data_IF_340163923140
#
_entry.id   IF_340163923140
#
_cell.length_a   1.000
_cell.length_b   1.000
_cell.length_c   1.000
_cell.angle_alpha   90.00
_cell.angle_beta   90.00
_cell.angle_gamma   90.00
#
_symmetry.space_group_name_H-M   'P 1'
#
loop_
_entity.id
_entity.type
_entity.pdbx_description
1 polymer ?
#
# COMPACT_ATOMS: atom_id res chain seq x y z
N UNK A 1 -39.28 -24.61 -6.48
CA UNK A 1 -40.63 -25.94 -7.09
C UNK A 1 -41.61 -25.56 -7.99
N UNK A 2 -41.05 -24.18 -9.36
CA UNK A 2 -41.54 -24.22 -10.39
C UNK A 2 -40.62 -24.87 -11.68
N UNK A 3 -39.54 -25.26 -11.71
CA UNK A 3 -38.93 -25.84 -12.47
C UNK A 3 -38.58 -27.31 -12.39
N UNK A 4 -39.62 -28.30 -11.42
CA UNK A 4 -39.65 -29.79 -11.74
C UNK A 4 -41.21 -29.73 -12.78
N UNK A 5 -42.25 -28.88 -12.87
CA UNK A 5 -43.14 -29.26 -13.42
C UNK A 5 -43.25 -28.33 -14.84
N UNK A 6 -41.97 -28.12 -15.75
CA UNK A 6 -42.18 -27.75 -17.04
C UNK A 6 -42.93 -26.81 -17.50
N UNK A 7 -42.56 -25.37 -16.61
CA UNK A 7 -43.73 -24.41 -17.00
C UNK A 7 -42.65 -23.36 -17.05
N UNK A 8 -42.46 -22.51 -18.25
CA UNK A 8 -41.56 -21.19 -18.59
C UNK A 8 -41.64 -19.82 -17.74
N UNK A 9 -40.48 -20.13 -16.77
CA UNK A 9 -40.04 -18.99 -16.06
C UNK A 9 -40.06 -17.59 -16.50
N UNK A 10 -40.65 -16.69 -16.52
CA UNK A 10 -40.72 -15.16 -16.74
C UNK A 10 -39.83 -14.43 -15.80
N UNK A 11 -38.54 -14.26 -15.89
CA UNK A 11 -37.78 -13.25 -16.11
C UNK A 11 -38.37 -11.96 -16.04
N UNK A 12 -38.43 -10.78 -15.38
CA UNK A 12 -39.21 -9.27 -15.38
C UNK A 12 -37.34 -8.94 -15.84
N UNK A 13 -37.53 -8.57 -17.34
CA UNK A 13 -36.59 -7.18 -17.58
C UNK A 13 -36.58 -6.30 -16.98
N UNK A 14 -35.68 -5.53 -15.95
CA UNK A 14 -35.58 -4.34 -15.59
C UNK A 14 -34.31 -4.11 -15.54
N UNK A 15 -34.15 -3.07 -16.60
CA UNK A 15 -33.02 -2.34 -16.65
C UNK A 15 -32.96 -1.46 -15.68
N UNK A 16 -32.14 -0.60 -15.52
CA UNK A 16 -31.91 0.44 -14.79
C UNK A 16 -31.98 0.31 -13.77
N UNK A 17 -30.75 0.37 -12.59
CA UNK A 17 -29.81 1.67 -12.51
C UNK A 17 -28.63 0.96 -11.93
N UNK A 18 -27.87 0.41 -12.51
CA UNK A 18 -26.77 -1.02 -11.66
C UNK A 18 -25.15 -0.93 -12.42
N UNK A 19 -25.38 0.60 -13.30
CA UNK A 19 -23.89 0.69 -14.04
C UNK A 19 -23.03 1.29 -13.55
N UNK A 20 -22.88 1.77 -12.16
CA UNK A 20 -21.66 1.83 -11.28
C UNK A 20 -20.86 1.21 -10.30
N UNK A 21 -21.35 0.28 -10.66
CA UNK A 21 -20.25 -0.57 -9.85
C UNK A 21 -19.59 -2.02 -10.73
N UNK A 22 -19.43 -1.59 -11.55
CA UNK A 22 -18.37 -2.29 -12.48
C UNK A 22 -17.57 -1.73 -13.23
N UNK A 23 -16.77 -1.41 -12.44
CA UNK A 23 -15.45 -1.56 -13.46
C UNK A 23 -14.45 -2.28 -13.06
N UNK A 24 -14.36 -2.89 -14.81
CA UNK A 24 -13.26 -3.71 -14.72
C UNK A 24 -11.84 -2.95 -13.81
N UNK A 25 -10.84 -3.46 -13.02
CA UNK A 25 -9.41 -2.99 -12.68
C UNK A 25 -9.15 -1.78 -13.79
N UNK A 26 -9.24 -2.52 -15.27
CA UNK A 26 -9.09 -1.40 -16.41
C UNK A 26 -9.39 -0.27 -16.47
N UNK A 27 -10.58 -0.27 -16.17
CA UNK A 27 -12.19 0.99 -16.29
C UNK A 27 -11.73 1.68 -14.92
N UNK A 28 -11.40 1.24 -13.87
CA UNK A 28 -11.09 2.11 -13.23
C UNK A 28 -10.36 2.82 -13.01
N UNK A 29 -8.90 2.54 -14.01
CA UNK A 29 -8.24 3.38 -14.48
C UNK A 29 -8.63 4.99 -15.47
N UNK A 30 -9.73 4.75 -15.73
CA UNK A 30 -10.13 5.61 -16.31
C UNK A 30 -10.68 7.07 -15.28
N UNK A 31 -9.82 7.86 -15.73
CA UNK A 31 -9.90 9.09 -14.78
C UNK A 31 -11.70 9.82 -15.04
N UNK A 32 -11.97 10.13 -13.97
CA UNK A 32 -13.64 10.79 -13.64
C UNK A 32 -13.83 11.30 -14.70
N UNK A 33 -13.58 11.96 -15.00
CA UNK A 33 -13.37 12.78 -15.82
C UNK A 33 -12.85 13.29 -16.99
N UNK A 34 -13.03 14.15 -17.81
CA UNK A 34 -12.56 14.41 -19.79
C UNK A 34 -11.03 15.10 -19.50
N UNK A 35 -10.65 15.68 -17.99
CA UNK A 35 -9.13 16.50 -18.04
C UNK A 35 -8.07 15.63 -17.36
N UNK A 36 -8.56 14.33 -16.82
CA UNK A 36 -7.32 13.69 -16.61
C UNK A 36 -6.87 13.64 -15.26
N UNK A 37 -6.25 12.82 -14.85
CA UNK A 37 -5.59 12.67 -13.25
C UNK A 37 -5.31 13.83 -12.75
N UNK A 38 -4.87 14.87 -13.23
CA UNK A 38 -4.38 16.11 -12.66
C UNK A 38 -2.72 15.92 -12.38
N UNK A 39 -3.05 16.79 -11.17
CA UNK A 39 -1.45 16.70 -10.56
C UNK A 39 -1.94 16.79 -8.42
N UNK A 40 -1.04 15.73 -7.96
CA UNK A 40 -1.13 16.23 -6.58
C UNK A 40 -0.45 16.74 -6.22
N UNK A 41 -0.43 17.70 -5.48
CA UNK A 41 0.11 19.17 -4.74
C UNK A 41 0.16 19.30 -3.81
N UNK A 42 1.39 19.06 -2.75
CA UNK A 42 1.45 19.19 -1.47
C UNK A 42 2.40 20.46 -0.99
N UNK A 43 2.01 21.06 0.03
CA UNK A 43 2.71 22.49 0.50
C UNK A 43 2.74 22.38 2.31
N UNK A 44 3.72 23.04 2.91
CA UNK A 44 3.45 24.00 4.02
C UNK A 44 3.69 25.22 4.02
N UNK A 45 2.21 25.27 4.41
CA UNK A 45 1.86 27.29 4.41
C UNK A 45 2.44 28.03 6.32
N UNK A 46 3.18 28.55 5.76
CA UNK A 46 3.78 29.13 7.50
C UNK A 46 3.59 30.85 7.66
N UNK A 47 2.96 31.22 8.59
CA UNK A 47 2.01 32.56 8.54
C UNK A 47 1.97 32.81 10.51
N UNK A 48 0.88 34.09 11.02
CA UNK A 48 0.68 34.04 12.05
C UNK A 48 -0.89 34.23 11.39
N UNK A 49 -1.56 33.75 12.73
CA UNK A 49 -3.04 33.82 13.15
C UNK A 49 -3.70 33.37 11.60
N UNK A 50 -3.50 32.09 11.11
CA UNK A 50 -4.40 31.75 9.84
C UNK A 50 -5.71 31.01 10.27
N UNK A 51 -6.43 30.77 9.84
CA UNK A 51 -7.90 30.07 10.18
C UNK A 51 -7.33 28.69 9.14
N UNK A 52 -7.36 27.78 10.00
CA UNK A 52 -7.22 26.39 9.70
C UNK A 52 -8.25 25.85 8.83
N UNK A 53 -9.29 26.09 9.37
CA UNK A 53 -10.62 25.83 8.99
C UNK A 53 -11.31 26.76 7.42
N UNK A 54 -11.00 27.76 7.31
CA UNK A 54 -10.84 28.93 6.50
C UNK A 54 -9.94 28.16 4.93
N UNK A 55 -8.91 27.45 5.60
CA UNK A 55 -7.69 26.87 4.45
C UNK A 55 -8.56 26.08 3.65
N UNK A 56 -8.96 25.18 4.70
CA UNK A 56 -9.50 23.67 4.50
C UNK A 56 -10.59 24.16 3.44
N UNK A 57 -11.66 24.86 3.82
CA UNK A 57 -12.97 24.91 3.16
C UNK A 57 -12.59 25.31 1.57
N UNK A 58 -11.18 25.85 1.55
CA UNK A 58 -11.09 27.12 0.66
C UNK A 58 -10.16 25.60 -0.45
N UNK A 59 -9.40 24.81 -0.09
CA UNK A 59 -8.70 24.00 -0.74
C UNK A 59 -9.31 23.28 -1.19
N UNK A 60 -10.51 22.61 -0.13
CA UNK A 60 -11.51 21.23 -0.87
C UNK A 60 -12.54 21.91 -2.15
N UNK A 61 -12.72 22.95 -2.12
CA UNK A 61 -13.06 23.78 -3.40
C UNK A 61 -12.17 23.88 -4.65
N UNK A 62 -10.87 23.51 -4.34
CA UNK A 62 -10.41 23.73 -5.44
C UNK A 62 -10.00 22.32 -6.28
N UNK A 63 -10.00 21.18 -5.17
CA UNK A 63 -9.86 19.59 -5.85
C UNK A 63 -10.25 18.83 -5.18
N UNK A 64 -9.81 17.42 -5.15
CA UNK A 64 -10.57 16.06 -4.50
C UNK A 64 -9.10 15.82 -3.65
N UNK A 65 -9.65 14.24 -2.71
CA UNK A 65 -8.42 14.50 -1.98
C UNK A 65 -7.32 15.03 -1.17
N UNK A 66 -8.26 15.79 -0.45
CA UNK A 66 -7.24 16.84 -0.14
C UNK A 66 -7.38 17.05 2.03
N UNK A 67 -6.30 17.09 1.93
CA UNK A 67 -5.87 17.16 3.61
C UNK A 67 -5.40 18.57 3.58
N UNK A 68 -5.98 19.25 4.86
CA UNK A 68 -5.68 20.32 5.56
C UNK A 68 -5.49 20.14 6.97
N UNK A 69 -4.31 20.03 7.52
CA UNK A 69 -4.16 20.13 9.10
C UNK A 69 -3.03 21.20 9.23
N UNK A 70 -3.43 21.37 10.46
CA UNK A 70 -2.05 21.89 11.53
C UNK A 70 -2.85 23.15 12.41
N UNK A 71 -2.02 24.36 12.33
CA UNK A 71 -2.39 25.44 13.32
C UNK A 71 -2.22 26.89 12.76
N UNK A 72 -2.30 27.72 13.81
CA UNK A 72 -2.67 29.34 13.06
C UNK A 72 -1.03 29.67 12.79
N UNK A 73 -0.27 28.48 12.82
CA UNK A 73 1.34 29.18 12.24
C UNK A 73 1.65 28.37 11.39
N UNK A 74 1.35 26.87 11.08
CA UNK A 74 1.99 26.04 9.85
C UNK A 74 0.89 25.27 9.97
N UNK A 75 0.09 25.25 8.03
CA UNK A 75 -0.61 24.48 8.11
C UNK A 75 0.55 23.21 7.16
N UNK A 76 -0.18 22.02 6.88
CA UNK A 76 -0.16 21.01 5.91
C UNK A 76 -1.27 20.97 5.01
N UNK A 77 -1.02 21.17 3.56
CA UNK A 77 -1.86 21.03 2.40
C UNK A 77 -1.42 20.13 1.77
N UNK A 78 -2.56 18.48 1.23
CA UNK A 78 -2.38 18.04 -0.11
C UNK A 78 -3.68 18.19 -0.32
N UNK A 79 -3.55 18.49 -2.34
CA UNK A 79 -4.78 17.92 -2.22
C UNK A 79 -4.55 17.70 -3.98
N UNK A 80 -5.45 17.08 -4.77
CA UNK A 80 -5.58 16.81 -6.55
C UNK A 80 -6.02 17.86 -6.88
N UNK A 81 -5.41 18.37 -7.66
CA UNK A 81 -6.37 19.31 -8.57
C UNK A 81 -5.89 19.52 -10.02
N UNK A 82 -6.35 19.57 -11.20
CA UNK A 82 -5.74 19.82 -12.20
C UNK A 82 -5.32 21.39 -12.66
N UNK A 83 -5.16 22.00 -11.84
CA UNK A 83 -4.42 23.21 -11.87
C UNK A 83 -3.17 23.27 -10.65
N UNK A 84 -2.19 22.94 -10.59
CA UNK A 84 -1.26 22.72 -9.44
C UNK A 84 -1.18 24.31 -9.18
N UNK A 85 -1.18 25.19 -10.00
CA UNK A 85 -0.91 26.52 -9.55
C UNK A 85 -2.26 27.46 -8.67
N UNK A 86 -3.30 26.30 -8.68
CA UNK A 86 -4.67 26.98 -8.04
C UNK A 86 -4.50 27.24 -6.41
N UNK A 87 -4.30 26.29 -5.47
CA UNK A 87 -3.67 25.50 -4.44
C UNK A 87 -2.69 26.41 -4.18
N UNK A 88 -1.41 26.80 -4.55
CA UNK A 88 0.12 27.09 -4.77
C UNK A 88 -0.57 28.70 -4.75
N UNK A 89 -1.41 29.44 -5.22
CA UNK A 89 -1.47 30.54 -5.84
C UNK A 89 -2.47 31.04 -4.31
N UNK A 90 -3.19 30.50 -3.90
CA UNK A 90 -3.90 30.53 -3.00
C UNK A 90 -3.33 31.25 -1.72
N UNK A 91 -2.47 30.38 -1.61
CA UNK A 91 -1.59 30.17 0.01
C UNK A 91 -0.40 31.29 -0.22
N UNK A 92 0.21 31.78 -0.79
CA UNK A 92 0.66 33.04 -1.68
C UNK A 92 -0.15 34.31 -1.27
N UNK A 93 -1.12 33.98 -1.86
CA UNK A 93 -2.56 35.05 -1.44
C UNK A 93 -2.48 35.25 -0.39
N UNK A 94 -2.91 34.53 0.45
CA UNK A 94 -3.24 34.36 2.05
C UNK A 94 -1.86 35.10 2.69
N UNK A 95 -0.54 35.58 2.17
CA UNK A 95 0.20 36.02 2.68
C UNK A 95 0.76 34.98 3.37
N UNK A 96 0.75 33.78 3.11
CA UNK A 96 1.95 32.88 3.91
C UNK A 96 3.11 32.47 3.36
N UNK A 97 3.71 32.39 4.05
CA UNK A 97 5.52 31.90 2.95
C UNK A 97 5.06 30.29 3.29
N UNK A 98 5.43 29.51 1.79
CA UNK A 98 5.33 28.14 1.44
C UNK A 98 6.79 27.47 1.43
N UNK A 99 6.76 26.88 1.98
CA UNK A 99 7.79 25.52 2.58
C UNK A 99 7.42 24.20 1.75
N UNK A 100 8.52 23.21 1.60
CA UNK A 100 8.30 21.95 1.02
C UNK A 100 7.31 21.81 -0.17
N UNK A 101 7.71 22.42 -1.28
CA UNK A 101 5.74 22.75 -2.60
C UNK A 101 6.66 21.44 -2.90
N UNK A 102 5.55 20.17 -3.48
CA UNK A 102 5.86 19.18 -4.50
C UNK A 102 4.63 19.19 -5.22
N UNK A 103 4.70 18.93 -6.59
CA UNK A 103 3.92 18.86 -7.55
C UNK A 103 3.86 17.75 -8.18
N UNK A 104 3.29 17.12 -8.46
CA UNK A 104 3.37 15.56 -8.97
C UNK A 104 2.21 15.28 -10.35
N UNK A 105 2.92 15.10 -11.45
CA UNK A 105 1.62 14.22 -12.36
C UNK A 105 1.23 13.51 -12.99
N UNK A 106 0.13 12.87 -12.39
CA UNK A 106 -0.49 11.59 -11.77
C UNK A 106 -1.21 11.55 -13.34
N UNK A 107 -1.27 12.11 -13.93
CA UNK A 107 -1.46 11.49 -15.66
C UNK A 107 -0.23 10.49 -16.52
N UNK A 108 0.97 11.46 -16.02
CA UNK A 108 2.17 11.10 -16.45
C UNK A 108 2.51 9.75 -15.75
N UNK A 109 2.04 9.78 -14.45
CA UNK A 109 2.30 8.48 -13.84
C UNK A 109 1.99 7.25 -14.25
N UNK A 110 0.79 8.00 -14.34
CA UNK A 110 -0.19 6.48 -15.42
C UNK A 110 -0.40 6.70 -16.62
N UNK A 111 -0.07 7.37 -17.43
CA UNK A 111 0.54 7.01 -18.66
C UNK A 111 2.13 5.70 -18.97
N UNK A 112 2.89 6.17 -17.71
CA UNK A 112 4.00 5.55 -17.59
C UNK A 112 3.80 3.85 -16.92
N UNK A 113 2.47 3.87 -16.28
CA UNK A 113 2.07 2.94 -15.89
C UNK A 113 1.37 1.78 -17.12
N UNK A 114 0.48 2.27 -18.06
CA UNK A 114 0.12 2.15 -18.74
C UNK A 114 0.92 1.03 -19.67
N UNK A 115 1.73 2.18 -20.69
CA UNK A 115 2.19 2.06 -21.70
C UNK A 115 3.50 1.15 -21.25
N UNK A 116 3.83 1.07 -20.20
CA UNK A 116 5.00 -0.38 -19.75
C UNK A 116 4.36 -1.26 -19.69
N UNK A 117 2.96 -1.49 -18.81
CA UNK A 117 2.31 -2.79 -18.98
C UNK A 117 1.66 -3.27 -20.13
N UNK A 118 1.29 -2.25 -21.40
CA UNK A 118 1.15 -2.92 -22.69
C UNK A 118 2.08 -3.74 -23.38
N UNK A 119 3.52 -3.61 -23.05
CA UNK A 119 4.73 -3.78 -23.58
C UNK A 119 4.96 -5.39 -22.73
N UNK A 120 4.20 -5.27 -21.13
CA UNK A 120 4.74 -6.67 -20.65
C UNK A 120 3.76 -7.47 -20.50
N UNK A 121 2.39 -7.79 -20.86
CA UNK A 121 1.48 -8.26 -21.52
C UNK A 121 1.93 -9.70 -22.89
N UNK A 122 3.00 -9.06 -23.69
CA UNK A 122 3.13 -9.56 -24.33
C UNK A 122 4.50 -10.99 -24.02
N UNK A 123 4.81 -10.66 -23.12
CA UNK A 123 6.54 -11.48 -22.43
C UNK A 123 6.17 -12.00 -21.12
N UNK A 124 4.99 -12.90 -21.09
CA UNK A 124 5.39 -13.90 -19.61
C UNK A 124 5.94 -15.44 -19.50
N UNK A 125 7.04 -15.05 -18.33
CA UNK A 125 7.66 -16.49 -17.94
C UNK A 125 8.26 -16.49 -16.84
N UNK A 126 8.10 -16.73 -15.39
CA UNK A 126 8.07 -16.71 -14.04
C UNK A 126 9.47 -16.82 -13.49
N UNK A 127 10.63 -17.09 -14.53
CA UNK A 127 12.00 -17.50 -13.87
C UNK A 127 12.72 -16.69 -14.80
N UNK A 128 12.91 -15.46 -15.11
CA UNK A 128 13.60 -14.68 -16.09
C UNK A 128 14.48 -14.06 -14.93
N UNK A 129 15.65 -14.08 -14.70
CA UNK A 129 16.35 -12.69 -13.87
C UNK A 129 16.13 -11.53 -15.27
N UNK A 130 15.04 -11.25 -14.61
CA UNK A 130 14.74 -9.43 -14.98
C UNK A 130 16.25 -8.58 -15.13
N UNK A 131 16.68 -7.83 -15.64
CA UNK A 131 17.50 -6.84 -16.08
C UNK A 131 17.18 -6.07 -15.28
N UNK A 132 16.83 -5.24 -14.43
CA UNK A 132 16.42 -3.95 -13.95
C UNK A 132 17.78 -3.24 -14.36
N UNK A 133 17.42 -1.89 -15.37
CA UNK A 133 18.75 -1.01 -15.72
C UNK A 133 19.13 -0.50 -15.06
N UNK A 134 18.36 -0.32 -13.74
CA UNK A 134 18.63 0.84 -12.09
C UNK A 134 20.35 0.12 -11.92
N UNK A 135 21.01 1.12 -11.59
CA UNK A 135 22.02 1.09 -10.75
C UNK A 135 22.08 0.62 -9.49
N UNK A 136 20.54 0.59 -9.15
CA UNK A 136 20.63 0.23 -7.25
C UNK A 136 19.52 -0.53 -7.91
N UNK A 137 19.35 -1.95 -6.84
CA UNK A 137 18.11 -2.62 -7.14
C UNK A 137 17.64 -3.11 -5.99
N UNK A 138 16.13 -3.63 -5.67
CA UNK A 138 15.70 -4.01 -4.39
C UNK A 138 15.59 -6.27 -4.38
N UNK A 139 15.99 -6.08 -2.85
CA UNK A 139 15.98 -7.67 -3.16
C UNK A 139 14.84 -7.54 -1.93
N UNK A 140 13.61 -8.08 -1.93
CA UNK A 140 12.51 -7.97 -0.83
C UNK A 140 12.10 -9.54 -0.57
N UNK A 141 11.26 -9.41 0.76
CA UNK A 141 11.05 -11.24 1.29
C UNK A 141 9.45 -10.85 1.40
N UNK A 142 8.70 -11.85 0.60
CA UNK A 142 7.55 -11.82 0.49
C UNK A 142 6.86 -13.37 0.57
N UNK A 143 5.45 -13.17 1.64
CA UNK A 143 4.86 -14.23 1.15
C UNK A 143 3.76 -14.30 0.50
N UNK A 144 3.35 -15.65 0.08
CA UNK A 144 1.80 -15.72 -0.74
C UNK A 144 2.31 -15.35 -2.22
N UNK A 145 1.98 -15.75 -3.41
CA UNK A 145 1.87 -15.73 -4.80
C UNK A 145 1.43 -14.53 -5.44
N UNK A 146 0.34 -13.59 -4.95
CA UNK A 146 0.02 -12.63 -4.92
C UNK A 146 1.02 -11.40 -4.30
N UNK A 147 1.58 -11.34 -3.47
CA UNK A 147 2.00 -10.48 -2.84
C UNK A 147 3.74 -10.35 -3.46
N UNK A 148 4.35 -11.58 -3.66
CA UNK A 148 5.14 -11.79 -4.63
C UNK A 148 4.87 -11.00 -6.30
N UNK A 149 4.04 -11.66 -6.91
CA UNK A 149 3.68 -10.86 -8.04
C UNK A 149 3.58 -9.29 -8.25
N UNK A 150 3.12 -9.25 -7.13
CA UNK A 150 3.01 -7.36 -7.01
C UNK A 150 4.73 -6.96 -6.91
N UNK A 151 5.52 -7.84 -5.97
CA UNK A 151 6.71 -6.97 -5.81
C UNK A 151 7.93 -6.89 -6.73
N UNK A 152 7.60 -8.58 -7.45
CA UNK A 152 8.30 -8.75 -8.92
C UNK A 152 7.95 -8.09 -10.47
N UNK A 153 6.38 -7.99 -10.19
CA UNK A 153 6.09 -7.70 -11.40
C UNK A 153 5.65 -6.18 -11.64
N UNK A 154 4.98 -5.57 -10.49
CA UNK A 154 4.48 -4.33 -10.48
C UNK A 154 5.39 -3.51 -9.68
N UNK A 155 6.18 -3.85 -8.54
CA UNK A 155 7.09 -2.85 -7.86
C UNK A 155 8.70 -2.86 -8.52
N UNK A 156 8.81 -3.93 -9.16
CA UNK A 156 10.08 -4.44 -10.12
C UNK A 156 11.09 -4.46 -9.12
N UNK A 157 11.27 -5.15 -7.98
CA UNK A 157 11.95 -5.77 -6.94
C UNK A 157 12.91 -6.67 -8.36
N UNK A 158 14.00 -6.52 -7.73
CA UNK A 158 15.21 -7.34 -9.09
C UNK A 158 14.74 -8.61 -8.10
N UNK A 159 14.88 -8.84 -6.69
CA UNK A 159 14.69 -10.38 -6.63
C UNK A 159 13.49 -10.45 -5.46
N UNK A 160 12.56 -11.55 -5.53
CA UNK A 160 12.08 -11.96 -3.98
C UNK A 160 12.52 -13.20 -3.36
N UNK A 161 12.45 -12.79 -2.17
CA UNK A 161 12.73 -14.25 -1.66
C UNK A 161 11.66 -15.05 -0.96
N UNK A 162 11.29 -16.28 -1.09
CA UNK A 162 10.33 -16.46 -0.70
C UNK A 162 10.50 -16.61 1.33
N UNK A 163 9.11 -16.18 1.74
CA UNK A 163 9.49 -15.91 3.10
C UNK A 163 8.08 -15.89 4.06
N UNK A 164 7.85 -15.92 4.91
CA UNK A 164 6.86 -15.54 6.23
C UNK A 164 7.23 -15.93 7.17
N UNK A 165 5.71 -15.40 8.38
CA UNK A 165 5.98 -15.18 9.48
C UNK A 165 7.27 -16.86 10.11
N UNK A 166 6.71 -17.85 9.65
CA UNK A 166 6.83 -19.08 10.35
C UNK A 166 8.23 -19.40 9.10
N UNK A 167 8.74 -18.78 7.95
CA UNK A 167 9.56 -19.04 7.07
C UNK A 167 10.55 -18.14 6.97
N UNK A 168 11.37 -17.90 7.78
CA UNK A 168 12.48 -17.07 8.43
C UNK A 168 13.91 -17.19 7.35
N UNK A 169 13.89 -16.25 6.42
CA UNK A 169 15.59 -16.74 5.65
C UNK A 169 16.40 -16.36 6.34
N UNK A 170 17.25 -17.13 6.40
CA UNK A 170 18.86 -17.15 6.65
C UNK A 170 19.81 -15.98 6.07
N UNK A 171 20.75 -15.68 6.94
CA UNK A 171 22.25 -14.95 6.35
C UNK A 171 22.59 -15.19 5.10
N UNK A 172 22.37 -16.83 4.59
CA UNK A 172 23.01 -17.60 3.67
C UNK A 172 22.03 -17.55 2.36
N UNK A 173 20.76 -17.24 2.95
CA UNK A 173 19.60 -17.20 1.64
C UNK A 173 19.71 -15.81 1.02
N UNK A 174 19.72 -14.78 2.11
CA UNK A 174 20.31 -13.36 1.49
C UNK A 174 21.56 -13.12 1.16
N UNK A 175 22.51 -13.75 1.42
CA UNK A 175 23.70 -13.66 0.87
C UNK A 175 24.13 -14.40 -0.73
N UNK A 176 22.86 -15.16 -0.80
CA UNK A 176 22.50 -15.71 -2.17
C UNK A 176 22.00 -14.75 -3.15
N UNK A 177 20.96 -14.49 -3.06
CA UNK A 177 20.30 -13.61 -3.62
C UNK A 177 21.33 -12.06 -3.79
N UNK A 178 21.62 -11.93 -3.01
CA UNK A 178 22.53 -10.88 -3.59
C UNK A 178 23.48 -11.77 -4.58
N UNK A 179 24.37 -12.19 -4.28
CA UNK A 179 25.30 -12.80 -5.23
C UNK A 179 24.69 -13.11 -6.37
N UNK A 180 23.75 -13.59 -6.76
CA UNK A 180 22.36 -14.15 -7.73
C UNK A 180 22.68 -12.39 -8.91
N UNK A 181 22.31 -11.50 -8.36
CA UNK A 181 22.73 -10.13 -9.17
C UNK A 181 24.19 -9.34 -9.30
N UNK A 182 24.20 -8.87 -10.69
CA UNK A 182 25.33 -8.40 -11.27
C UNK A 182 25.73 -6.87 -10.58
N UNK A 183 24.48 -6.54 -9.83
CA UNK A 183 24.39 -5.18 -9.50
C UNK A 183 25.01 -5.12 -7.90
N UNK A 184 25.68 -3.93 -8.38
CA UNK A 184 26.45 -3.87 -6.71
C UNK A 184 26.24 -2.96 -5.69
N UNK A 185 25.00 -1.96 -6.34
CA UNK A 185 24.48 -1.42 -5.35
C UNK A 185 22.76 -1.86 -4.84
N UNK A 186 22.31 -2.62 -4.13
CA UNK A 186 21.45 -2.99 -3.05
C UNK A 186 20.55 -2.52 -2.48
N UNK A 187 19.97 -2.44 -2.17
CA UNK A 187 18.57 -2.43 -1.18
C UNK A 187 17.88 -3.67 -0.38
N UNK A 188 17.28 -3.88 0.33
CA UNK A 188 17.21 -5.45 0.88
C UNK A 188 15.88 -4.61 2.02
N UNK A 189 14.50 -4.85 1.76
CA UNK A 189 13.23 -4.80 2.26
C UNK A 189 12.89 -6.35 2.96
N UNK A 190 13.39 -6.70 4.32
CA UNK A 190 13.09 -7.70 4.74
C UNK A 190 11.26 -8.01 5.09
N UNK A 191 10.55 -7.16 5.30
CA UNK A 191 9.03 -7.24 5.78
C UNK A 191 9.15 -8.01 6.75
N UNK A 192 9.96 -8.25 7.22
CA UNK A 192 9.62 -8.91 8.68
C UNK A 192 10.43 -8.54 9.44
N UNK A 193 10.32 -8.40 10.53
CA UNK A 193 11.05 -8.06 11.96
C UNK A 193 11.97 -9.40 12.51
N UNK A 194 11.50 -10.41 12.16
CA UNK A 194 12.78 -11.58 13.01
C UNK A 194 13.90 -12.11 12.27
N UNK A 195 14.20 -11.50 10.34
CA UNK A 195 14.57 -11.79 9.60
C UNK A 195 15.47 -10.59 9.28
N UNK A 196 15.31 -9.03 10.16
CA UNK A 196 15.93 -7.91 9.85
C UNK A 196 17.65 -8.40 9.84
N UNK A 197 18.13 -9.45 11.73
CA UNK A 197 19.23 -9.48 11.40
C UNK A 197 20.06 -10.32 10.95
N UNK A 198 19.11 -11.51 10.21
CA UNK A 198 20.18 -12.21 9.30
C UNK A 198 19.97 -10.82 8.07
N UNK A 199 19.63 -10.57 7.16
CA UNK A 199 19.29 -9.59 6.36
C UNK A 199 20.56 -8.46 6.79
N UNK A 200 20.61 -7.79 7.64
CA UNK A 200 21.84 -6.55 8.06
C UNK A 200 23.20 -7.71 8.15
N UNK A 201 23.37 -8.69 8.66
CA UNK A 201 24.37 -9.80 8.60
C UNK A 201 25.01 -9.97 7.10
N UNK A 202 23.68 -10.47 6.03
CA UNK A 202 24.09 -10.82 5.09
C UNK A 202 24.84 -9.40 4.17
N UNK A 203 24.44 -8.07 4.78
CA UNK A 203 24.96 -7.10 3.74
C UNK A 203 26.00 -6.55 4.30
N UNK A 204 26.18 -6.41 5.24
CA UNK A 204 27.57 -6.83 6.49
C UNK A 204 28.58 -7.78 5.33
N UNK A 205 27.96 -8.81 5.23
CA UNK A 205 29.16 -9.70 4.39
C UNK A 205 29.35 -9.66 3.09
N UNK A 206 28.21 -9.04 2.39
CA UNK A 206 28.38 -8.45 1.14
C UNK A 206 29.21 -7.21 0.78
N UNK A 207 29.24 -6.46 1.75
CA UNK A 207 30.12 -5.18 1.96
C UNK A 207 31.96 -5.42 2.02
N UNK A 208 32.19 -6.44 2.59
CA UNK A 208 33.57 -7.29 2.45
C UNK A 208 33.45 -7.89 1.08
N UNK A 209 32.95 -7.97 -0.39
CA UNK A 209 33.02 -8.39 -1.21
C UNK A 209 32.72 -7.40 -2.59
N UNK A 210 32.74 -6.73 -1.65
CA UNK A 210 32.49 -5.23 -2.85
C UNK A 210 30.93 -4.97 -3.57
N UNK A 211 30.31 -5.33 -2.80
CA UNK A 211 28.93 -4.64 -3.07
C UNK A 211 28.62 -3.89 -1.92
N UNK A 212 27.85 -2.80 -2.15
CA UNK A 212 27.13 -1.50 -1.24
C UNK A 212 25.31 -2.15 -0.74
N UNK A 213 25.19 -2.61 0.20
CA UNK A 213 23.76 -3.15 0.59
C UNK A 213 23.69 -2.00 1.24
N UNK A 214 22.07 -1.71 1.81
CA UNK A 214 21.06 -1.21 2.41
C UNK A 214 20.23 -1.62 3.05
N UNK A 215 19.95 -2.40 4.42
CA UNK A 215 18.72 -2.62 4.69
C UNK A 215 17.84 -1.98 5.20
N UNK A 216 16.46 -1.56 4.80
CA UNK A 216 15.23 -0.56 5.02
C UNK A 216 14.97 -1.32 5.80
N UNK A 217 14.66 -1.11 7.29
CA UNK A 217 13.87 -2.00 8.56
C UNK A 217 12.28 -2.12 8.55
N UNK A 218 11.94 -2.66 7.03
CA UNK A 218 10.41 -3.49 6.99
C UNK A 218 10.21 -4.13 7.80
N UNK A 219 9.06 -4.27 8.68
CA UNK A 219 8.25 -5.05 9.61
C UNK A 219 7.69 -6.10 8.82
N UNK A 220 6.48 -5.38 7.60
CA UNK A 220 5.05 -5.95 7.64
C UNK A 220 5.24 -5.83 5.83
N UNK A 221 4.57 -6.30 4.90
CA UNK A 221 4.36 -5.79 3.88
C UNK A 221 3.86 -5.06 3.09
N UNK A 222 2.86 -4.72 3.54
CA UNK A 222 2.55 -3.16 3.50
C UNK A 222 3.54 -1.97 3.45
N UNK A 223 4.20 -1.81 4.46
CA UNK A 223 5.75 -1.16 4.71
C UNK A 223 6.92 -1.49 3.42
N UNK A 224 6.64 -2.74 3.18
CA UNK A 224 7.58 -3.01 1.98
C UNK A 224 6.65 -2.27 0.51
N UNK A 225 5.59 -2.32 0.58
CA UNK A 225 4.78 -1.80 -0.74
C UNK A 225 5.40 -0.11 -0.61
N UNK A 226 4.55 0.34 0.32
CA UNK A 226 4.98 1.80 0.70
C UNK A 226 6.56 2.02 0.13
N UNK A 227 7.62 1.64 0.61
CA UNK A 227 8.92 1.76 0.62
C UNK A 227 9.68 1.78 -0.91
N UNK A 228 8.91 0.62 -1.82
CA UNK A 228 9.22 0.51 -3.27
C UNK A 228 8.48 1.59 -4.13
N UNK A 229 7.55 2.24 -3.68
CA UNK A 229 6.73 3.38 -4.36
C UNK A 229 7.91 4.66 -3.98
N UNK A 230 8.79 4.33 -2.73
CA UNK A 230 10.05 5.70 -3.05
C UNK A 230 10.74 5.20 -3.77
N UNK A 231 11.52 4.02 -3.90
CA UNK A 231 12.18 3.27 -4.65
C UNK A 231 11.99 3.79 -6.16
N UNK A 232 11.19 3.59 -6.55
CA UNK A 232 10.65 3.84 -8.07
C UNK A 232 10.44 5.10 -8.33
N UNK A 233 10.14 6.65 -7.72
CA UNK A 233 10.62 7.47 -7.35
C UNK A 233 11.98 7.55 -7.71
N UNK A 234 13.23 7.05 -7.15
CA UNK A 234 14.41 7.38 -6.79
C UNK A 234 15.03 6.84 -7.83
N UNK A 235 14.97 5.69 -8.41
CA UNK A 235 15.59 4.39 -8.54
C UNK A 235 16.57 4.76 -9.79
N UNK A 236 16.09 5.91 -10.64
CA UNK A 236 16.88 6.67 -11.82
C UNK A 236 18.27 7.51 -11.54
N UNK A 237 17.83 8.02 -10.45
CA UNK A 237 18.66 9.16 -10.13
C UNK A 237 19.58 9.40 -8.75
N UNK A 238 18.47 8.86 -7.50
CA UNK A 238 18.97 8.64 -6.00
C UNK A 238 20.75 7.52 -6.31
N UNK A 239 21.44 7.38 -5.42
CA UNK A 239 22.05 6.80 -4.50
C UNK A 239 21.58 5.51 -3.44
N UNK A 240 22.53 4.68 -3.45
CA UNK A 240 21.75 4.18 -2.84
C UNK A 240 21.33 3.85 -0.97
N UNK A 241 22.36 4.92 -0.60
CA UNK A 241 22.31 5.60 0.89
C UNK A 241 20.81 6.39 0.63
N UNK A 242 20.68 7.78 -0.21
CA UNK A 242 19.59 8.69 -0.78
C UNK A 242 18.20 7.60 -0.86
N UNK A 243 18.24 6.62 -1.52
CA UNK A 243 17.17 5.72 -1.37
C UNK A 243 16.61 4.91 -0.85
N UNK A 244 17.71 4.42 -0.11
CA UNK A 244 17.35 3.49 1.70
C UNK A 244 17.03 4.51 2.41
N UNK A 245 17.03 5.82 2.42
CA UNK A 245 16.81 6.99 3.21
C UNK A 245 15.34 7.22 3.70
N UNK A 246 14.69 8.04 1.68
CA UNK A 246 13.60 7.69 1.16
C UNK A 246 12.67 6.69 1.04
N UNK A 247 13.42 5.62 0.88
CA UNK A 247 12.29 4.43 1.30
C UNK A 247 12.09 4.49 3.07
N UNK A 248 12.89 4.70 3.53
CA UNK A 248 13.03 4.10 5.11
C UNK A 248 11.67 5.66 5.89
N UNK A 249 11.68 6.58 5.39
CA UNK A 249 10.92 7.60 5.62
C UNK A 249 9.34 7.40 4.82
N UNK A 250 9.26 7.00 4.23
CA UNK A 250 7.85 5.92 3.42
C UNK A 250 7.20 5.68 4.52
N UNK A 251 7.99 4.38 5.01
CA UNK A 251 7.17 3.28 6.16
C UNK A 251 6.31 4.24 7.13
N UNK A 252 6.58 5.09 7.80
CA UNK A 252 5.23 5.51 8.89
C UNK A 252 4.60 5.59 8.90
N UNK A 253 4.02 5.83 7.29
CA UNK A 253 2.90 6.55 6.33
C UNK A 253 1.94 6.04 6.43
N UNK A 254 2.46 4.16 6.56
CA UNK A 254 1.63 2.98 6.44
C UNK A 254 0.93 2.68 8.12
N UNK A 255 -0.28 2.45 8.40
CA UNK A 255 -0.32 1.75 9.32
C UNK A 255 -0.77 0.34 8.74
N UNK A 256 -0.14 -0.89 9.34
CA UNK A 256 -0.48 -2.14 8.93
C UNK A 256 -1.41 -2.97 10.07
N UNK A 257 -2.56 -3.37 9.62
CA UNK A 257 -3.73 -4.70 10.30
C UNK A 257 -3.23 -5.75 9.71
N UNK A 258 -3.72 -6.67 10.44
CA UNK A 258 -3.00 -7.95 10.06
C UNK A 258 -4.19 -8.84 11.09
N UNK A 259 -4.82 -10.13 10.57
CA UNK A 259 -6.14 -10.40 11.10
C UNK A 259 -5.64 -12.10 11.03
N UNK A 260 -5.27 -12.64 12.18
CA UNK A 260 -4.90 -13.78 12.08
C UNK A 260 -5.75 -15.19 13.29
N UNK A 261 -5.51 -16.42 13.57
CA UNK A 261 -6.05 -17.29 14.48
C UNK A 261 -5.74 -17.69 15.27
N UNK A 262 -6.32 -17.60 16.61
CA UNK A 262 -5.53 -18.45 17.37
C UNK A 262 -5.03 -20.09 17.49
N UNK A 263 -3.81 -20.60 17.74
CA UNK A 263 -3.30 -21.20 17.89
C UNK A 263 -3.19 -22.42 18.95
N UNK A 264 -3.57 -21.23 20.10
CA UNK A 264 -3.58 -21.78 21.10
C UNK A 264 -4.34 -21.26 22.31
N UNK A 265 -4.92 -21.46 23.35
CA UNK A 265 -5.55 -20.67 24.40
C UNK A 265 -4.09 -19.80 24.98
N UNK A 266 -4.28 -18.64 25.43
CA UNK A 266 -3.39 -17.55 26.32
C UNK A 266 -3.69 -16.65 26.59
N UNK A 267 -3.04 -16.01 27.75
CA UNK A 267 -3.32 -14.43 27.98
C UNK A 267 -2.64 -13.78 27.97
N UNK A 268 -2.56 -12.55 26.81
CA UNK A 268 -1.43 -11.28 26.54
C UNK A 268 -2.08 -10.38 26.41
N UNK A 269 -1.09 -9.30 27.30
CA UNK A 269 -1.33 -7.99 28.00
C UNK A 269 -2.65 -7.37 28.28
N UNK A 270 -3.19 -8.89 29.22
CA UNK A 270 -4.47 -8.62 29.99
C UNK A 270 -6.00 -8.75 28.81
N UNK A 271 -5.29 -9.22 27.71
CA UNK A 271 -5.86 -10.07 26.26
C UNK A 271 -6.15 -11.57 26.59
N UNK A 272 -7.65 -11.65 27.13
CA UNK A 272 -7.45 -13.41 26.65
C UNK A 272 -7.90 -14.06 25.62
N UNK A 273 -6.93 -14.54 25.16
CA UNK A 273 -7.46 -15.18 23.39
C UNK A 273 -7.92 -16.83 23.87
N UNK A 274 -8.67 -17.31 23.25
CA UNK A 274 -8.90 -18.45 23.23
C UNK A 274 -8.53 -19.34 21.83
N UNK A 275 -8.22 -20.22 21.87
CA UNK A 275 -7.63 -21.29 20.73
C UNK A 275 -9.27 -21.28 19.37
N UNK A 276 -8.71 -20.93 18.50
CA UNK A 276 -9.49 -20.56 17.59
C UNK A 276 -10.62 -19.90 17.06
N UNK A 277 -9.97 -18.83 17.99
CA UNK A 277 -10.35 -17.22 18.26
C UNK A 277 -10.17 -16.30 17.43
N UNK A 278 -10.45 -15.43 16.46
CA UNK A 278 -9.83 -14.59 15.59
C UNK A 278 -8.86 -13.24 16.24
N UNK A 279 -8.23 -12.89 16.00
CA UNK A 279 -6.98 -11.91 16.48
C UNK A 279 -6.70 -11.05 15.40
N UNK A 280 -6.91 -9.75 15.92
CA UNK A 280 -6.52 -8.44 15.54
C UNK A 280 -5.07 -7.96 15.90
N UNK A 281 -4.05 -7.91 14.70
CA UNK A 281 -3.28 -6.76 15.01
C UNK A 281 -3.34 -5.28 14.58
N UNK A 282 -2.71 -4.58 15.21
CA UNK A 282 -2.02 -2.81 14.85
C UNK A 282 -0.73 -3.07 14.82
N UNK A 283 0.30 -2.61 13.50
CA UNK A 283 1.55 -2.89 14.15
C UNK A 283 2.26 -4.09 14.53
N UNK A 284 2.22 -5.69 14.99
CA UNK A 284 2.55 -6.19 15.03
C UNK A 284 1.91 -6.52 16.30
N UNK A 285 0.76 -5.26 17.33
CA UNK A 285 0.30 -5.73 18.57
C UNK A 285 -0.68 -6.13 18.71
N UNK A 286 -1.26 -7.22 19.53
CA UNK A 286 -2.62 -7.91 19.26
C UNK A 286 -3.19 -6.86 19.67
N UNK A 287 -4.41 -6.71 19.45
CA UNK A 287 -5.56 -5.08 20.04
C UNK A 287 -6.87 -5.15 20.23
N UNK A 288 -7.36 -6.39 19.30
CA UNK A 288 -8.48 -7.03 19.07
C UNK A 288 -8.92 -8.47 19.19
N UNK A 289 -9.70 -9.18 20.16
CA UNK A 289 -10.00 -10.93 19.26
C UNK A 289 -11.71 -10.87 18.91
N UNK A 290 -11.85 -11.64 19.02
CA UNK A 290 -13.39 -11.80 18.46
C UNK A 290 -13.92 -13.17 17.65
N UNK A 291 -14.73 -13.74 17.17
CA UNK A 291 -14.99 -14.83 16.38
C UNK A 291 -16.17 -14.31 15.14
N UNK A 292 -16.03 -13.11 14.77
CA UNK A 292 -16.47 -12.50 13.34
C UNK A 292 -15.36 -11.68 12.86
N UNK A 293 -15.27 -12.11 11.15
CA UNK A 293 -14.38 -11.39 10.42
C UNK A 293 -14.57 -10.07 10.24
N UNK A 294 -15.62 -9.73 9.60
CA UNK A 294 -16.29 -7.98 9.94
C UNK A 294 -15.96 -7.48 10.90
N UNK A 295 -16.21 -8.13 12.26
CA UNK A 295 -15.81 -7.52 13.54
C UNK A 295 -14.99 -7.25 13.39
N UNK A 296 -14.01 -7.96 13.31
CA UNK A 296 -12.39 -7.76 13.74
C UNK A 296 -12.09 -6.32 12.57
N UNK A 297 -12.39 -6.47 12.24
CA UNK A 297 -11.68 -6.25 10.32
C UNK A 297 -11.93 -4.47 10.72
N UNK A 298 -13.53 -4.23 11.31
CA UNK A 298 -13.97 -2.84 11.89
C UNK A 298 -13.69 -2.70 13.06
N UNK A 299 -13.06 -3.11 13.98
CA UNK A 299 -12.97 -3.30 15.13
C UNK A 299 -10.64 -2.59 14.99
N UNK A 300 -9.99 -2.66 13.83
CA UNK A 300 -9.06 -2.64 14.10
C UNK A 300 -9.16 -1.24 13.01
N UNK A 301 -9.94 -0.95 11.62
CA UNK A 301 -10.26 0.00 11.41
C UNK A 301 -10.39 1.23 11.99
N UNK A 302 -11.07 1.30 13.18
CA UNK A 302 -11.56 1.91 13.87
C UNK A 302 -10.29 2.13 14.84
N UNK A 303 -9.40 1.47 14.87
CA UNK A 303 -8.42 1.70 16.30
C UNK A 303 -7.34 2.07 15.22
N UNK A 304 -7.35 2.01 13.99
CA UNK A 304 -6.14 2.55 13.21
C UNK A 304 -6.72 4.17 12.85
N UNK A 305 -7.83 4.69 13.15
CA UNK A 305 -8.04 5.61 12.67
C UNK A 305 -8.60 5.84 11.60
N UNK A 306 -9.05 4.88 10.58
CA UNK A 306 -9.21 4.89 9.32
C UNK A 306 -10.21 6.15 8.47
N UNK A 307 -10.96 6.45 9.25
CA UNK A 307 -11.90 7.92 8.75
C UNK A 307 -11.20 8.89 9.04
N UNK A 308 -9.81 8.94 9.01
CA UNK A 308 -8.90 10.03 9.28
C UNK A 308 -8.18 9.93 8.02
N UNK A 309 -8.04 8.78 6.94
CA UNK A 309 -7.07 8.00 6.21
C UNK A 309 -7.08 8.46 4.63
N UNK A 310 -6.87 8.10 3.77
CA UNK A 310 -7.30 8.54 2.38
C UNK A 310 -7.75 6.59 2.02
N UNK A 311 -6.72 6.07 2.03
CA UNK A 311 -6.76 4.47 1.59
C UNK A 311 -6.19 3.64 2.38
N UNK A 312 -7.64 2.64 1.89
CA UNK A 312 -7.64 1.65 2.71
C UNK A 312 -7.62 0.14 1.99
N UNK A 313 -6.30 -0.15 1.66
CA UNK A 313 -5.89 -1.77 0.62
C UNK A 313 -6.32 -3.10 1.65
N UNK A 314 -7.04 -3.34 0.88
CA UNK A 314 -7.16 -5.12 1.63
C UNK A 314 -6.58 -6.34 0.78
N UNK A 315 -5.35 -6.67 1.46
CA UNK A 315 -4.98 -8.01 1.07
C UNK A 315 -5.39 -9.21 1.70
N UNK A 316 -6.16 -9.77 0.74
CA UNK A 316 -6.76 -11.41 1.09
C UNK A 316 -6.10 -12.19 0.73
N UNK A 317 -5.93 -13.09 1.77
CA UNK A 317 -5.10 -14.65 1.90
C UNK A 317 -5.42 -15.96 1.10
N UNK A 318 -5.15 -17.11 1.62
CA UNK A 318 -5.06 -18.10 0.40
C UNK A 318 -6.70 -18.31 0.64
N UNK A 319 -7.08 -18.64 1.71
CA UNK A 319 -8.32 -19.13 2.66
C UNK A 319 -9.56 -18.50 2.27
N UNK A 320 -9.10 -16.96 1.36
CA UNK A 320 -9.97 -16.27 1.24
C UNK A 320 -10.24 -16.13 -0.29
N UNK A 321 -11.57 -16.14 -1.23
CA UNK A 321 -12.00 -15.87 -2.06
C UNK A 321 -12.20 -14.49 -2.50
N UNK A 322 -11.99 -14.12 -3.44
CA UNK A 322 -12.35 -12.32 -4.17
C UNK A 322 -13.97 -11.68 -3.67
N UNK A 323 -14.41 -12.67 -3.55
CA UNK A 323 -16.33 -12.31 -3.28
C UNK A 323 -16.59 -12.26 -1.75
N UNK A 324 -16.02 -13.26 -1.01
CA UNK A 324 -15.53 -12.65 0.43
C UNK A 324 -14.87 -11.39 0.72
N UNK A 325 -13.52 -11.16 0.14
CA UNK A 325 -13.13 -9.74 0.03
C UNK A 325 -13.95 -8.95 -0.20
N UNK A 326 -14.59 -8.75 -1.13
CA UNK A 326 -16.03 -7.53 -1.68
C UNK A 326 -17.10 -7.47 -0.68
N UNK A 327 -17.27 -8.25 -0.17
CA UNK A 327 -18.64 -8.60 0.79
C UNK A 327 -18.30 -8.06 1.88
N UNK A 328 -16.70 -8.31 2.39
CA UNK A 328 -16.66 -7.38 3.56
C UNK A 328 -15.84 -5.88 3.29
N UNK A 329 -15.65 -5.59 2.16
CA UNK A 329 -15.36 -3.68 1.67
C UNK A 329 -16.39 -3.65 1.82
N UNK A 330 -17.81 -4.18 0.94
CA UNK A 330 -18.98 -3.75 1.10
C UNK A 330 -19.75 -3.18 2.20
N UNK A 331 -19.69 -3.72 3.39
CA UNK A 331 -20.39 -3.58 4.71
C UNK A 331 -19.21 -2.88 5.52
N UNK A 332 -17.73 -2.39 5.01
CA UNK A 332 -17.11 -1.71 5.56
C UNK A 332 -17.17 -0.37 5.72
N UNK A 333 -17.46 0.02 4.24
CA UNK A 333 -17.88 1.24 2.87
C UNK A 333 -19.34 1.71 3.62
N UNK A 334 -19.77 0.93 4.00
CA UNK A 334 -21.12 1.68 4.65
C UNK A 334 -20.67 2.59 5.80
N UNK A 335 -19.73 2.14 6.91
CA UNK A 335 -19.59 2.52 8.21
C UNK A 335 -18.27 3.73 8.29
N UNK A 336 -17.63 3.39 7.09
CA UNK A 336 -16.23 4.11 7.00
C UNK A 336 -16.42 4.67 5.69
N UNK A 337 -16.78 6.18 5.68
CA UNK A 337 -16.84 6.95 4.46
C UNK A 337 -15.54 8.11 4.41
N UNK A 338 -14.62 7.92 5.23
CA UNK A 338 -13.12 8.66 5.02
C UNK A 338 -12.59 8.23 3.78
N UNK A 339 -11.88 6.47 3.87
CA UNK A 339 -11.00 6.15 2.94
C UNK A 339 -11.85 5.60 1.55
N UNK A 340 -10.64 5.46 0.62
CA UNK A 340 -11.21 4.24 -0.47
C UNK A 340 -10.80 3.08 0.00
N UNK A 341 -11.55 2.24 -0.56
CA UNK A 341 -11.38 0.61 -0.56
C UNK A 341 -10.90 0.17 -1.61
N UNK A 342 -9.66 -0.76 -1.52
CA UNK A 342 -8.97 -1.47 -2.63
C UNK A 342 -9.14 -2.89 -2.32
N UNK A 343 -9.25 -3.80 -3.14
CA UNK A 343 -8.90 -4.94 -2.78
C UNK A 343 -7.48 -5.85 -3.69
N UNK A 344 -6.93 -6.21 -2.64
CA UNK A 344 -5.56 -7.37 -3.66
C UNK A 344 -5.42 -8.83 -2.94
N UNK A 345 -5.23 -9.52 -4.25
CA UNK A 345 -5.47 -10.70 -4.06
C UNK A 345 -3.78 -10.66 -3.35
N UNK A 346 -3.29 -11.05 -2.12
CA UNK A 346 -1.97 -11.18 -1.52
C UNK A 346 -1.65 -12.82 -1.43
N UNK A 347 -2.84 -13.86 -1.22
CA UNK A 347 -2.32 -15.54 -1.11
C UNK A 347 -1.64 -15.57 0.00
N UNK A 348 -1.20 -14.92 1.05
CA UNK A 348 -0.55 -15.17 2.44
C UNK A 348 -1.35 -16.55 2.86
N UNK A 349 -0.33 -17.51 3.58
CA UNK A 349 -1.05 -18.56 4.31
C UNK A 349 -1.94 -18.50 5.38
N UNK A 350 -0.82 -17.72 6.67
CA UNK A 350 -1.51 -17.39 7.66
C UNK A 350 -2.39 -16.01 8.14
N UNK A 351 -2.80 -14.81 7.29
CA UNK A 351 -3.18 -13.78 7.47
C UNK A 351 -4.37 -13.86 6.81
N UNK A 352 -5.62 -14.05 6.74
CA UNK A 352 -6.70 -14.12 6.25
C UNK A 352 -6.58 -12.57 5.59
N UNK A 353 -6.50 -11.37 5.76
CA UNK A 353 -6.65 -10.16 5.37
C UNK A 353 -5.34 -9.69 6.39
N UNK A 354 -4.42 -9.07 5.29
CA UNK A 354 -3.40 -7.80 5.92
C UNK A 354 -3.71 -6.88 4.88
N UNK A 355 -3.88 -5.62 5.60
CA UNK A 355 -4.85 -4.53 5.42
C UNK A 355 -3.43 -2.97 5.82
N UNK A 356 -3.63 -2.41 4.71
CA UNK A 356 -2.63 -1.55 4.45
C UNK A 356 -3.84 0.04 5.35
N UNK A 357 -3.64 1.44 5.67
CA UNK A 357 -4.15 2.13 6.11
C UNK A 357 -3.19 3.56 6.07
N UNK A 358 -3.47 4.31 4.83
CA UNK A 358 -2.72 5.22 4.51
C UNK A 358 -3.54 6.74 4.79
#
# INVERSE_FOLDING_TARGET
LKLLRGEEVYTPAAAADAAHLTRHWQEALEPDDEEGYGYDVQFLMRGEGMDVSTVRATIDAMGWSTLVVGSDKLIKVHVHVHDPGQPISYAISSGAALDDVVVENMQLQYHHYVEERAAREAISSPDSDRFVESDVVVITVASGPGFRRLFSEELESARVIDGGQTMNPSTEDFLKAIDSLPNTCIVILPNNKNIYMAAQQAATLAEGRGKRVRVVPSRTLPQGVSAMFAYNNLARSGDVDEIAASMTEAMPNVVTLEVTTATRTVELDDIAITEGQLIGLLDDKIVTVGEEMTGIVRDLLQKAFANQRELVTIYYGCDVDEAQAETLVEALAEEFDGPEFEIVGGGQTLYPYIISVE
#
